data_IF_648650618107
#
_entry.id   IF_648650618107
#
_cell.length_a   1.000
_cell.length_b   1.000
_cell.length_c   1.000
_cell.angle_alpha   90.00
_cell.angle_beta   90.00
_cell.angle_gamma   90.00
#
_symmetry.space_group_name_H-M   'P 1'
#
loop_
_entity.id
_entity.type
_entity.pdbx_description
1 polymer ?
#
# COMPACT_ATOMS: atom_id res chain seq x y z
N UNK A 1 -28.06 3.49 1.97
CA UNK A 1 -27.00 3.78 1.89
C UNK A 1 -27.32 4.90 2.79
N UNK A 2 -26.39 5.39 3.60
CA UNK A 2 -26.39 6.66 4.42
C UNK A 2 -25.80 7.98 3.20
N UNK A 3 -26.05 9.21 3.33
CA UNK A 3 -25.76 10.56 2.53
C UNK A 3 -24.59 10.71 3.04
N UNK A 4 -23.74 11.29 2.33
CA UNK A 4 -22.07 11.41 2.55
C UNK A 4 -22.36 12.87 3.60
N UNK A 5 -23.31 13.33 3.62
CA UNK A 5 -23.73 14.20 4.46
C UNK A 5 -24.08 13.75 6.20
N UNK A 6 -24.08 12.64 6.17
CA UNK A 6 -24.26 12.09 7.61
C UNK A 6 -22.95 11.88 7.92
N UNK A 7 -22.23 11.10 7.14
CA UNK A 7 -20.99 10.46 7.30
C UNK A 7 -20.61 11.56 7.96
N UNK A 8 -20.44 12.70 7.02
CA UNK A 8 -19.64 14.25 7.43
C UNK A 8 -19.93 14.91 8.74
N UNK A 9 -20.92 14.89 9.35
CA UNK A 9 -21.81 15.17 10.11
C UNK A 9 -21.44 14.26 11.84
N UNK A 10 -21.42 12.97 11.57
CA UNK A 10 -21.28 12.23 12.50
C UNK A 10 -20.08 12.10 12.95
N UNK A 11 -18.38 12.57 11.95
CA UNK A 11 -17.41 12.51 12.18
C UNK A 11 -16.62 13.83 12.92
N UNK A 12 -17.60 15.16 12.44
CA UNK A 12 -17.81 16.59 13.23
C UNK A 12 -18.17 16.28 14.85
N UNK A 13 -19.08 15.22 14.72
CA UNK A 13 -19.13 15.26 16.24
C UNK A 13 -18.33 14.69 17.26
N UNK A 14 -17.95 13.34 16.58
CA UNK A 14 -16.84 12.62 17.20
C UNK A 14 -15.63 13.61 17.53
N UNK A 15 -15.22 14.58 16.44
CA UNK A 15 -13.87 14.89 16.75
C UNK A 15 -14.30 16.19 17.91
N UNK A 16 -15.80 16.14 18.29
CA UNK A 16 -15.94 16.87 19.30
C UNK A 16 -15.97 16.60 20.69
N UNK A 17 -15.88 15.41 20.79
CA UNK A 17 -15.61 14.70 22.13
C UNK A 17 -14.45 13.97 22.73
N UNK A 18 -13.53 14.17 22.03
CA UNK A 18 -12.39 13.80 22.20
C UNK A 18 -11.77 14.97 23.10
N UNK A 19 -11.37 15.01 24.38
CA UNK A 19 -10.69 16.11 25.38
C UNK A 19 -8.86 16.02 24.50
N UNK A 20 -8.51 17.39 24.47
CA UNK A 20 -7.63 17.71 23.57
C UNK A 20 -6.39 17.66 24.52
N UNK A 21 -5.44 17.59 24.24
CA UNK A 21 -4.12 17.39 24.97
C UNK A 21 -3.86 18.14 25.87
N UNK A 22 -4.57 19.17 25.81
CA UNK A 22 -4.35 20.27 26.20
C UNK A 22 -5.19 20.61 27.99
N UNK A 23 -6.20 19.61 27.65
CA UNK A 23 -7.33 19.59 28.57
C UNK A 23 -7.13 18.31 30.04
N UNK A 24 -6.15 17.21 28.57
CA UNK A 24 -5.83 16.41 29.94
C UNK A 24 -4.50 16.69 30.45
N UNK A 25 -3.28 17.65 30.19
CA UNK A 25 -2.74 18.10 31.23
C UNK A 25 -2.76 18.77 32.47
N UNK A 26 -3.98 20.32 32.02
CA UNK A 26 -4.62 20.63 32.66
C UNK A 26 -5.21 20.03 33.90
N UNK A 27 -5.81 19.20 34.04
CA UNK A 27 -6.78 18.15 34.32
C UNK A 27 -5.54 17.32 35.36
N UNK A 28 -4.19 16.86 34.88
CA UNK A 28 -3.43 16.26 36.08
C UNK A 28 -2.47 17.37 36.68
N UNK A 29 -2.58 18.57 36.39
CA UNK A 29 -1.78 19.56 36.98
C UNK A 29 -2.61 20.48 38.49
N UNK A 30 -4.29 20.02 38.12
CA UNK A 30 -5.01 20.08 39.09
C UNK A 30 -4.76 18.91 40.41
N UNK A 31 -4.76 17.95 39.68
CA UNK A 31 -4.43 16.79 40.58
C UNK A 31 -3.30 16.94 41.39
N UNK A 32 -2.28 17.16 40.82
CA UNK A 32 -0.53 17.35 41.53
C UNK A 32 -0.93 18.70 43.15
N UNK A 33 -1.70 19.22 42.58
CA UNK A 33 -1.91 20.28 43.51
C UNK A 33 -2.92 20.01 44.82
N UNK A 34 -3.38 19.53 43.92
CA UNK A 34 -5.00 19.18 45.43
C UNK A 34 -4.24 18.33 46.27
N UNK A 35 -2.86 16.71 45.89
CA UNK A 35 -2.24 16.15 46.49
C UNK A 35 -0.97 17.30 47.61
N UNK A 36 -0.64 17.95 46.81
CA UNK A 36 0.66 18.72 47.92
C UNK A 36 -0.24 19.81 48.81
N UNK A 37 -1.11 20.12 48.46
CA UNK A 37 -2.49 20.71 49.45
C UNK A 37 -2.57 19.69 50.62
N UNK A 38 -3.04 18.72 50.25
CA UNK A 38 -3.45 17.47 51.61
C UNK A 38 -2.03 17.42 52.19
N UNK A 39 -0.81 17.05 51.76
CA UNK A 39 0.18 17.04 52.60
C UNK A 39 0.86 18.66 53.09
N UNK A 40 1.08 19.07 53.31
CA UNK A 40 1.00 20.32 53.82
C UNK A 40 0.12 20.33 55.09
N UNK A 41 -0.99 19.66 55.14
CA UNK A 41 -2.15 20.05 56.36
C UNK A 41 -1.85 18.86 57.13
N UNK A 42 -0.85 17.85 57.03
CA UNK A 42 -0.53 16.87 57.97
C UNK A 42 0.78 16.91 58.40
N UNK A 43 1.43 17.95 59.07
CA UNK A 43 2.94 18.31 59.53
C UNK A 43 2.31 18.68 61.05
N UNK A 44 2.37 18.17 61.97
CA UNK A 44 2.29 18.58 63.26
C UNK A 44 3.20 19.63 63.54
N UNK A 45 2.88 20.54 64.75
CA UNK A 45 4.30 21.55 65.04
C UNK A 45 5.07 21.08 65.38
N UNK A 46 6.80 21.70 65.41
CA UNK A 46 7.66 20.95 65.96
C UNK A 46 7.22 21.12 67.37
N UNK A 47 7.67 20.75 68.90
CA UNK A 47 7.10 20.48 70.41
C UNK A 47 8.30 21.95 70.78
N UNK A 48 7.78 22.59 71.59
CA UNK A 48 8.50 24.02 72.21
C UNK A 48 9.93 23.45 72.80
N UNK A 49 10.77 24.27 72.46
CA UNK A 49 11.92 23.95 73.35
C UNK A 49 11.76 24.17 75.29
N UNK A 50 12.04 22.88 75.84
CA UNK A 50 11.85 22.96 77.56
C UNK A 50 12.97 24.24 78.17
N UNK A 51 12.54 24.96 78.63
CA UNK A 51 13.28 25.59 79.95
C UNK A 51 13.96 25.29 80.82
N UNK A 52 14.75 24.57 80.96
CA UNK A 52 14.69 23.97 82.31
C UNK A 52 15.92 24.83 83.03
N UNK A 53 15.31 25.00 84.50
CA UNK A 53 16.08 26.07 85.16
C UNK A 53 16.86 25.86 86.10
N UNK A 54 17.69 27.32 86.89
CA UNK A 54 18.66 26.33 87.90
C UNK A 54 18.25 26.16 88.99
N UNK A 55 19.14 25.25 89.76
CA UNK A 55 18.86 24.78 91.39
C UNK A 55 20.32 24.20 91.53
N UNK A 56 21.23 24.93 92.85
CA UNK A 56 22.40 24.69 93.45
C UNK A 56 22.32 23.38 94.11
N UNK A 57 22.97 22.77 94.30
CA UNK A 57 23.16 21.44 94.61
C UNK A 57 24.72 20.80 94.01
N UNK A 58 25.47 20.61 94.70
CA UNK A 58 26.48 19.97 94.49
C UNK A 58 26.14 18.30 93.92
N UNK A 59 25.70 18.63 93.02
CA UNK A 59 25.26 17.05 92.65
C UNK A 59 26.65 16.27 91.79
N UNK A 60 26.59 14.73 91.89
CA UNK A 60 27.94 14.08 91.63
C UNK A 60 27.79 14.64 90.10
N UNK A 61 28.75 14.98 89.47
CA UNK A 61 29.59 14.96 88.17
C UNK A 61 28.58 14.04 87.01
N UNK A 62 27.58 14.71 85.81
CA UNK A 62 26.65 13.69 85.45
C UNK A 62 27.97 13.04 84.72
N UNK A 63 27.25 12.06 84.09
CA UNK A 63 28.36 11.13 83.43
C UNK A 63 29.11 11.77 81.90
N UNK A 64 27.53 12.80 81.70
CA UNK A 64 28.62 13.19 80.45
C UNK A 64 29.54 14.37 80.54
N UNK A 65 29.86 14.66 81.47
CA UNK A 65 31.00 15.57 81.71
C UNK A 65 32.11 14.78 82.39
N UNK A 66 31.75 13.45 82.90
CA UNK A 66 32.98 12.66 83.07
C UNK A 66 33.75 12.13 82.39
N UNK A 67 35.12 12.01 82.12
CA UNK A 67 36.12 11.77 80.93
C UNK A 67 35.57 10.38 79.56
N UNK A 68 34.86 9.81 80.63
CA UNK A 68 34.39 8.25 80.17
C UNK A 68 32.89 8.94 79.55
N UNK A 69 32.45 9.89 79.98
CA UNK A 69 30.94 9.98 78.99
C UNK A 69 31.35 10.95 78.19
N UNK A 70 32.27 11.68 78.00
CA UNK A 70 33.04 12.34 77.16
C UNK A 70 33.56 11.52 75.65
N UNK A 71 34.52 10.53 76.34
CA UNK A 71 34.83 9.06 75.21
C UNK A 71 33.53 8.04 74.32
N UNK A 72 32.90 8.04 75.64
CA UNK A 72 31.31 7.38 75.01
C UNK A 72 30.60 8.41 73.93
N UNK A 73 30.16 9.50 74.33
CA UNK A 73 29.77 10.48 73.35
C UNK A 73 30.50 10.81 72.04
N UNK A 74 31.41 11.21 72.45
CA UNK A 74 32.46 11.01 71.01
C UNK A 74 32.30 9.33 70.08
N UNK A 75 32.67 8.80 70.57
CA UNK A 75 32.40 7.02 70.06
C UNK A 75 31.53 7.04 69.59
N UNK A 76 29.74 7.33 70.13
CA UNK A 76 28.70 7.51 69.56
C UNK A 76 28.23 8.33 68.47
N UNK A 77 28.88 9.20 68.32
CA UNK A 77 29.12 10.61 66.92
C UNK A 77 30.16 9.96 66.17
N UNK A 78 30.97 9.13 66.40
CA UNK A 78 32.17 8.24 65.50
C UNK A 78 30.69 7.29 64.59
N UNK A 79 30.01 6.32 65.70
CA UNK A 79 29.17 5.44 65.04
C UNK A 79 28.60 5.93 63.78
N UNK A 80 27.86 7.33 64.60
CA UNK A 80 26.31 7.49 63.41
C UNK A 80 27.19 8.31 62.52
N UNK A 81 27.99 8.88 62.47
CA UNK A 81 28.64 9.50 61.26
C UNK A 81 29.60 8.17 59.96
N UNK A 82 29.79 7.24 60.64
CA UNK A 82 29.68 5.96 60.28
C UNK A 82 28.80 5.59 59.35
N UNK A 83 27.63 5.10 60.25
CA UNK A 83 26.26 4.80 59.80
C UNK A 83 26.06 5.94 58.72
N UNK A 84 26.20 7.13 58.77
CA UNK A 84 25.37 8.20 57.42
C UNK A 84 26.64 7.87 56.11
N UNK A 85 27.78 7.64 56.79
CA UNK A 85 28.74 7.26 55.32
C UNK A 85 27.91 6.55 54.98
N UNK A 86 28.60 5.44 55.39
CA UNK A 86 27.65 3.71 54.87
C UNK A 86 26.02 3.70 54.30
N UNK A 87 25.34 4.61 54.58
CA UNK A 87 24.05 5.15 54.16
C UNK A 87 24.02 6.05 52.23
N UNK A 88 24.82 6.98 52.63
CA UNK A 88 25.07 8.04 51.56
C UNK A 88 26.11 7.04 50.41
N UNK A 89 26.81 6.67 50.77
CA UNK A 89 27.31 5.21 49.65
C UNK A 89 26.29 4.05 49.47
N UNK A 90 25.47 3.99 50.05
CA UNK A 90 24.59 2.79 49.59
C UNK A 90 23.58 3.98 48.65
N UNK A 91 23.43 4.72 49.00
CA UNK A 91 22.05 5.67 48.01
C UNK A 91 22.92 5.98 47.04
N UNK A 92 24.39 6.34 46.62
CA UNK A 92 24.20 6.91 45.65
C UNK A 92 24.94 5.73 44.65
N UNK A 93 25.49 4.42 44.93
CA UNK A 93 25.19 3.33 44.35
C UNK A 93 23.51 2.89 43.35
N UNK A 94 22.55 3.52 44.60
CA UNK A 94 21.53 3.11 44.29
C UNK A 94 21.01 4.02 43.14
N UNK A 95 21.30 5.42 43.17
CA UNK A 95 21.09 6.44 42.24
C UNK A 95 21.94 6.33 41.01
N UNK A 96 23.22 5.75 40.96
CA UNK A 96 23.79 5.20 39.84
C UNK A 96 23.17 3.92 39.16
N UNK A 97 22.58 2.85 39.68
CA UNK A 97 21.84 1.49 38.76
C UNK A 97 20.95 2.34 38.34
N UNK A 98 19.63 2.97 39.01
CA UNK A 98 18.67 3.62 38.51
C UNK A 98 18.77 4.95 36.95
N UNK A 99 20.30 5.59 37.38
CA UNK A 99 20.72 6.49 36.31
C UNK A 99 20.98 5.09 34.98
N UNK A 100 21.47 3.93 34.86
CA UNK A 100 21.76 3.33 34.06
C UNK A 100 20.60 2.81 33.46
N UNK A 101 19.74 2.22 34.54
CA UNK A 101 18.21 1.43 33.79
C UNK A 101 17.21 2.42 32.96
N UNK A 102 17.89 3.35 33.97
CA UNK A 102 16.48 4.88 33.20
C UNK A 102 17.35 4.84 31.38
N UNK A 103 18.49 4.86 31.11
CA UNK A 103 19.13 4.89 30.06
C UNK A 103 19.09 4.05 29.06
N UNK A 104 19.12 2.85 29.56
CA UNK A 104 18.62 1.39 28.83
C UNK A 104 17.18 1.80 28.61
N UNK A 105 16.61 1.86 29.31
CA UNK A 105 14.80 2.03 28.85
C UNK A 105 14.53 3.11 27.64
N UNK A 106 15.16 4.08 28.08
CA UNK A 106 15.39 5.14 27.28
C UNK A 106 15.62 4.72 25.82
N UNK A 107 16.74 4.44 25.70
CA UNK A 107 17.62 3.41 24.26
C UNK A 107 16.90 2.06 23.78
N UNK A 108 15.90 1.47 24.73
CA UNK A 108 14.89 0.36 24.02
C UNK A 108 13.77 0.96 23.63
N UNK A 109 13.27 1.95 24.33
CA UNK A 109 12.11 2.76 23.51
C UNK A 109 12.65 3.31 22.12
N UNK A 110 13.61 4.28 22.22
CA UNK A 110 14.25 4.91 20.63
C UNK A 110 14.17 3.74 20.09
N UNK A 111 14.47 2.63 19.94
CA UNK A 111 14.80 1.58 18.85
C UNK A 111 13.46 0.81 18.75
N UNK A 112 12.19 0.78 19.35
CA UNK A 112 11.35 0.34 19.67
C UNK A 112 10.58 1.41 18.50
N UNK A 113 10.51 2.85 19.02
CA UNK A 113 9.71 3.67 17.76
C UNK A 113 10.39 3.76 16.48
N UNK A 114 11.63 3.22 16.09
CA UNK A 114 12.13 3.31 14.96
C UNK A 114 11.68 2.63 14.34
N UNK A 115 11.25 1.02 14.94
CA UNK A 115 11.37 -0.40 14.73
C UNK A 115 9.88 0.22 13.93
N UNK A 116 8.77 0.79 14.49
CA UNK A 116 7.48 0.62 14.43
C UNK A 116 7.54 1.97 13.55
N UNK A 117 8.19 2.91 13.22
CA UNK A 117 8.06 3.57 11.93
C UNK A 117 8.54 2.73 10.78
N UNK A 118 9.56 2.37 10.73
CA UNK A 118 10.21 1.29 9.67
C UNK A 118 9.32 0.62 9.22
N UNK A 119 8.49 -0.17 10.26
CA UNK A 119 7.10 -1.20 9.76
C UNK A 119 6.47 -0.55 9.30
N UNK A 120 5.89 0.79 9.60
CA UNK A 120 4.82 1.34 9.04
C UNK A 120 5.16 1.95 7.65
N UNK A 121 6.49 2.32 7.01
CA UNK A 121 6.58 2.93 6.00
C UNK A 121 7.05 1.81 4.98
N UNK A 122 7.15 0.64 6.06
CA UNK A 122 6.99 -0.89 4.92
C UNK A 122 5.82 -1.12 4.27
N UNK A 123 4.92 -1.26 4.98
CA UNK A 123 3.77 -1.35 4.85
C UNK A 123 2.84 -0.10 4.14
N UNK A 124 3.29 0.86 4.46
CA UNK A 124 2.69 2.11 3.44
C UNK A 124 3.52 2.24 2.09
N UNK A 125 4.71 1.33 1.82
CA UNK A 125 5.26 0.96 0.70
C UNK A 125 4.96 -0.14 -0.18
N UNK A 126 4.23 -0.73 0.55
CA UNK A 126 3.74 -1.96 -0.22
C UNK A 126 1.99 -2.03 -0.49
N UNK A 127 1.60 -0.99 0.19
CA UNK A 127 0.14 -0.50 -0.06
C UNK A 127 0.34 0.48 -1.43
N UNK A 128 1.22 0.68 -1.13
CA UNK A 128 1.15 1.84 -2.56
C UNK A 128 1.58 1.36 -3.71
N UNK A 129 2.60 0.36 -3.79
CA UNK A 129 3.00 -0.36 -4.82
C UNK A 129 1.40 -1.19 -5.13
N UNK A 130 1.07 -1.75 -4.00
CA UNK A 130 -0.24 -2.58 -4.76
C UNK A 130 -1.75 -1.14 -5.43
N UNK A 131 -1.55 -0.37 -5.21
CA UNK A 131 -2.26 0.44 -5.69
C UNK A 131 -1.53 1.11 -6.85
N UNK A 132 -0.88 1.43 -7.61
CA UNK A 132 0.11 1.48 -8.80
C UNK A 132 -0.63 0.48 -9.28
N UNK A 133 -0.30 -0.90 -8.52
CA UNK A 133 -0.40 -2.26 -10.14
C UNK A 133 -1.92 -1.98 -9.88
N UNK A 134 -2.77 -2.02 -9.36
CA UNK A 134 -4.19 -1.87 -9.52
C UNK A 134 -4.50 -0.75 -10.37
N UNK A 135 -4.18 0.71 -10.35
CA UNK A 135 -4.36 1.71 -11.35
C UNK A 135 -3.57 1.11 -12.70
N UNK A 136 -2.59 0.75 -12.92
CA UNK A 136 -1.99 -0.16 -13.98
C UNK A 136 -2.72 -0.90 -14.77
N UNK A 137 -3.06 -1.60 -14.38
CA UNK A 137 -4.34 -2.78 -14.59
C UNK A 137 -5.21 -2.53 -15.11
N UNK A 138 -6.34 -0.84 -14.13
CA UNK A 138 -7.15 -0.12 -14.54
C UNK A 138 -7.16 -0.03 -16.06
N UNK A 139 -5.97 1.02 -16.07
CA UNK A 139 -5.49 1.67 -17.71
C UNK A 139 -5.42 0.77 -18.45
N UNK A 140 -4.37 -0.34 -18.54
CA UNK A 140 -4.46 -1.70 -19.36
C UNK A 140 -6.00 -1.91 -20.13
N UNK A 141 -6.54 -2.35 -19.31
CA UNK A 141 -8.40 -2.83 -19.60
C UNK A 141 -8.59 -1.51 -20.05
N UNK A 142 -8.66 -0.16 -20.33
CA UNK A 142 -9.15 1.14 -20.76
C UNK A 142 -8.22 0.96 -22.30
N UNK A 143 -6.73 1.06 -22.11
CA UNK A 143 -6.06 1.26 -23.20
C UNK A 143 -6.64 0.44 -24.30
N UNK A 144 -6.95 -1.10 -23.89
CA UNK A 144 -7.49 -2.39 -24.37
C UNK A 144 -8.64 -1.95 -24.99
N UNK A 145 -9.64 -1.81 -24.17
CA UNK A 145 -10.95 -1.20 -25.16
C UNK A 145 -10.67 -0.12 -26.19
N UNK A 146 -10.06 0.65 -25.44
CA UNK A 146 -9.47 2.24 -26.52
C UNK A 146 -8.92 1.49 -28.07
N UNK A 147 -8.65 0.39 -28.18
CA UNK A 147 -7.57 -0.01 -29.51
C UNK A 147 -8.78 -1.01 -29.77
N UNK A 148 -9.27 -1.87 -29.20
CA UNK A 148 -10.41 -2.40 -29.54
C UNK A 148 -11.89 -1.78 -30.29
N UNK A 149 -12.22 -0.55 -29.95
CA UNK A 149 -12.85 0.18 -30.40
C UNK A 149 -12.33 1.31 -31.77
N UNK A 150 -11.15 1.45 -31.93
CA UNK A 150 -10.06 2.01 -33.12
C UNK A 150 -10.16 1.11 -34.02
N UNK A 151 -10.21 -0.37 -33.54
CA UNK A 151 -9.98 -1.14 -34.89
C UNK A 151 -11.37 -1.88 -35.46
N UNK A 152 -12.36 -1.42 -34.40
CA UNK A 152 -13.61 -1.57 -34.99
C UNK A 152 -14.04 -0.04 -35.83
N UNK A 153 -13.70 1.04 -35.82
CA UNK A 153 -13.54 2.30 -36.35
C UNK A 153 -13.02 2.24 -37.56
N UNK A 154 -11.62 1.50 -37.67
CA UNK A 154 -11.15 1.88 -39.01
C UNK A 154 -11.64 0.41 -39.59
N UNK A 155 -12.67 -0.27 -39.05
CA UNK A 155 -13.41 -1.15 -40.01
C UNK A 155 -12.37 -2.41 -40.32
N UNK A 156 -11.45 -2.69 -39.36
CA UNK A 156 -10.47 -4.30 -39.18
C UNK A 156 -11.43 -5.34 -38.62
N UNK A 157 -12.32 -5.93 -39.10
CA UNK A 157 -13.37 -6.30 -38.37
C UNK A 157 -12.57 -7.62 -37.66
N UNK A 158 -12.34 -8.57 -38.45
CA UNK A 158 -11.88 -9.86 -38.13
C UNK A 158 -10.16 -9.51 -37.54
N UNK A 159 -9.52 -8.52 -37.70
CA UNK A 159 -8.56 -7.88 -36.38
C UNK A 159 -9.10 -7.60 -35.05
N UNK A 160 -10.21 -7.26 -35.49
CA UNK A 160 -10.89 -6.01 -33.98
C UNK A 160 -11.38 -7.75 -33.05
N UNK A 161 -11.87 -8.79 -33.74
CA UNK A 161 -12.45 -9.88 -33.39
C UNK A 161 -11.34 -10.96 -32.65
N UNK A 162 -10.19 -10.88 -33.42
CA UNK A 162 -9.05 -11.82 -32.85
C UNK A 162 -8.32 -11.39 -32.01
N UNK A 163 -7.99 -9.81 -31.69
CA UNK A 163 -7.58 -8.60 -30.50
C UNK A 163 -8.51 -8.54 -29.29
N UNK A 164 -9.84 -9.25 -29.36
CA UNK A 164 -10.88 -9.50 -28.63
C UNK A 164 -10.82 -10.47 -27.74
N UNK A 165 -10.68 -11.48 -28.87
CA UNK A 165 -10.26 -12.84 -28.29
C UNK A 165 -9.00 -13.27 -27.66
N UNK A 166 -7.83 -11.93 -27.86
CA UNK A 166 -6.84 -12.18 -27.14
C UNK A 166 -5.47 -13.29 -27.73
N UNK A 167 -6.17 -12.83 -29.39
CA UNK A 167 -5.19 -13.00 -30.53
C UNK A 167 -4.21 -12.14 -30.95
N UNK A 168 -3.45 -12.28 -31.84
CA UNK A 168 -2.73 -11.52 -32.79
C UNK A 168 -1.49 -10.59 -32.32
N UNK A 169 -0.83 -9.85 -32.39
CA UNK A 169 0.64 -9.05 -32.53
C UNK A 169 -0.14 -7.86 -31.98
N UNK A 170 -0.86 -7.46 -31.70
CA UNK A 170 -1.96 -6.22 -31.14
C UNK A 170 -1.79 -6.39 -29.62
N UNK A 171 -2.81 -7.90 -29.65
CA UNK A 171 -2.43 -8.50 -28.05
C UNK A 171 -1.24 -8.94 -27.46
N UNK A 172 -0.52 -9.54 -28.12
CA UNK A 172 1.05 -9.46 -27.26
C UNK A 172 1.33 -9.04 -26.50
N UNK A 173 1.50 -7.54 -27.22
CA UNK A 173 2.08 -6.29 -26.44
C UNK A 173 1.26 -5.68 -25.07
N UNK A 174 0.17 -6.05 -25.16
CA UNK A 174 -0.75 -6.42 -24.10
C UNK A 174 -0.66 -7.47 -22.90
N UNK A 175 -0.50 -8.78 -23.51
CA UNK A 175 -0.36 -9.56 -22.60
C UNK A 175 0.97 -9.69 -22.02
N UNK A 176 2.28 -9.49 -22.51
CA UNK A 176 3.35 -8.99 -21.66
C UNK A 176 3.58 -7.93 -20.39
N UNK A 177 2.56 -6.86 -20.56
CA UNK A 177 2.56 -5.99 -19.42
C UNK A 177 1.18 -6.37 -18.57
N UNK A 178 0.85 -7.22 -19.07
CA UNK A 178 -0.47 -7.99 -18.11
C UNK A 178 0.50 -9.12 -17.05
N UNK A 179 1.47 -9.68 -18.05
CA UNK A 179 2.47 -10.90 -17.29
C UNK A 179 3.04 -10.03 -16.02
N UNK A 180 3.92 -8.80 -16.68
CA UNK A 180 4.73 -8.02 -15.64
C UNK A 180 4.01 -7.58 -14.58
N UNK A 181 2.38 -7.41 -14.72
CA UNK A 181 1.70 -6.60 -13.69
C UNK A 181 0.93 -8.32 -13.04
N UNK A 182 1.23 -9.51 -13.35
CA UNK A 182 0.65 -10.27 -12.77
C UNK A 182 -0.59 -10.74 -12.65
N UNK A 183 -0.97 -10.02 -13.94
CA UNK A 183 -2.59 -10.88 -13.94
C UNK A 183 -2.48 -11.45 -15.78
N UNK A 184 -3.33 -12.15 -16.10
CA UNK A 184 -3.73 -12.13 -17.52
C UNK A 184 -4.74 -11.80 -18.26
N UNK A 185 -4.96 -11.35 -19.49
CA UNK A 185 -5.50 -10.71 -20.02
C UNK A 185 -6.86 -12.15 -20.36
N UNK A 186 -7.96 -11.86 -20.27
CA UNK A 186 -9.15 -11.92 -20.77
C UNK A 186 -9.68 -11.61 -21.55
N UNK A 187 -10.52 -12.44 -22.46
CA UNK A 187 -11.26 -12.05 -23.38
C UNK A 187 -12.43 -11.14 -22.99
N UNK A 188 -12.58 -9.41 -24.14
CA UNK A 188 -13.35 -8.70 -24.34
C UNK A 188 -14.67 -9.41 -23.81
N UNK A 189 -15.54 -8.83 -23.43
CA UNK A 189 -17.08 -9.35 -23.12
C UNK A 189 -17.63 -8.86 -24.88
N UNK A 190 -18.27 -10.32 -25.60
CA UNK A 190 -18.65 -10.38 -26.55
C UNK A 190 -18.12 -10.47 -27.37
N UNK A 191 -16.62 -10.74 -27.55
CA UNK A 191 -15.42 -11.55 -28.15
C UNK A 191 -16.23 -12.66 -28.87
N UNK A 192 -16.53 -13.78 -27.85
CA UNK A 192 -17.36 -14.83 -28.96
C UNK A 192 -18.38 -14.91 -29.84
N UNK A 193 -19.50 -13.89 -29.78
CA UNK A 193 -20.28 -13.49 -30.18
C UNK A 193 -19.87 -12.57 -31.51
N UNK A 194 -18.97 -12.04 -31.74
CA UNK A 194 -18.12 -11.39 -32.33
C UNK A 194 -17.70 -12.08 -33.33
N UNK A 195 -17.01 -12.91 -32.86
CA UNK A 195 -16.63 -14.04 -33.81
C UNK A 195 -17.16 -15.09 -34.35
N UNK A 196 -18.36 -16.09 -34.07
CA UNK A 196 -19.24 -16.23 -34.52
C UNK A 196 -20.44 -15.70 -35.80
N UNK A 197 -20.16 -14.13 -35.64
CA UNK A 197 -21.02 -13.08 -36.11
C UNK A 197 -20.07 -13.17 -37.77
N UNK A 198 -18.44 -12.61 -37.41
CA UNK A 198 -17.72 -12.91 -38.60
C UNK A 198 -17.44 -13.42 -38.99
N UNK A 199 -17.34 -14.95 -38.21
CA UNK A 199 -17.05 -16.51 -39.35
C UNK A 199 -18.17 -16.49 -40.06
N UNK A 200 -19.28 -16.18 -39.56
CA UNK A 200 -20.56 -16.73 -40.23
C UNK A 200 -20.61 -15.67 -41.68
N UNK A 201 -20.37 -14.41 -41.77
CA UNK A 201 -20.09 -13.45 -42.54
C UNK A 201 -19.25 -13.58 -43.29
N UNK A 202 -17.90 -13.91 -43.22
CA UNK A 202 -17.08 -14.10 -44.06
C UNK A 202 -17.49 -15.78 -45.00
N UNK A 203 -18.12 -16.78 -44.23
CA UNK A 203 -18.34 -17.58 -44.87
C UNK A 203 -18.90 -17.69 -46.16
N UNK A 204 -20.10 -16.69 -45.62
CA UNK A 204 -21.47 -16.17 -46.22
C UNK A 204 -20.52 -16.08 -47.65
N UNK A 205 -19.70 -14.83 -47.95
CA UNK A 205 -18.60 -14.26 -49.03
C UNK A 205 -18.28 -15.04 -49.42
N UNK A 206 -17.49 -16.03 -48.88
CA UNK A 206 -16.96 -17.10 -49.45
C UNK A 206 -17.22 -18.45 -50.07
N UNK A 207 -18.35 -18.63 -49.67
CA UNK A 207 -19.33 -19.55 -49.63
C UNK A 207 -18.79 -20.99 -49.12
N UNK A 208 -17.75 -21.27 -48.54
CA UNK A 208 -17.11 -22.40 -47.47
C UNK A 208 -16.63 -21.65 -45.97
N UNK A 209 -16.60 -22.72 -45.27
CA UNK A 209 -16.59 -22.35 -43.85
C UNK A 209 -15.13 -21.56 -43.55
N UNK A 210 -15.02 -20.72 -42.39
CA UNK A 210 -14.39 -19.90 -42.26
C UNK A 210 -13.97 -19.32 -40.62
N UNK A 211 -12.87 -19.70 -40.03
CA UNK A 211 -12.72 -20.26 -38.69
C UNK A 211 -11.46 -19.34 -38.22
N UNK A 212 -11.86 -18.51 -37.36
CA UNK A 212 -10.98 -17.43 -36.64
C UNK A 212 -10.55 -18.03 -35.28
N UNK A 213 -9.09 -18.50 -35.57
CA UNK A 213 -8.11 -19.08 -34.61
C UNK A 213 -6.78 -18.07 -33.86
N UNK A 214 -6.33 -18.75 -32.87
CA UNK A 214 -5.03 -18.30 -32.76
C UNK A 214 -3.93 -17.80 -33.65
N UNK A 215 -4.16 -18.93 -34.50
CA UNK A 215 -3.45 -18.63 -35.87
C UNK A 215 -3.48 -17.55 -36.93
N UNK A 216 -5.18 -17.46 -36.31
CA UNK A 216 -5.57 -16.31 -37.72
C UNK A 216 -6.83 -16.64 -38.23
N UNK A 217 -7.12 -15.85 -39.28
CA UNK A 217 -8.10 -16.75 -40.03
C UNK A 217 -8.24 -17.33 -41.32
N UNK A 218 -8.62 -18.95 -40.96
CA UNK A 218 -8.39 -19.71 -41.87
C UNK A 218 -9.31 -19.84 -43.12
N UNK A 219 -9.37 -20.86 -43.93
CA UNK A 219 -10.92 -21.39 -44.42
C UNK A 219 -11.09 -20.22 -45.58
N UNK A 220 -10.24 -19.21 -45.76
CA UNK A 220 -10.07 -18.13 -46.86
C UNK A 220 -10.42 -18.56 -47.83
N UNK A 221 -9.70 -20.03 -48.49
CA UNK A 221 -10.14 -20.32 -49.77
C UNK A 221 -8.61 -20.14 -50.60
N UNK A 222 -8.57 -20.19 -51.97
CA UNK A 222 -7.49 -19.85 -52.44
C UNK A 222 -7.44 -18.43 -53.20
N UNK A 223 -5.89 -17.88 -53.27
CA UNK A 223 -6.24 -16.28 -53.26
C UNK A 223 -6.86 -15.43 -54.59
N UNK A 224 -6.80 -16.49 -55.08
CA UNK A 224 -8.11 -15.99 -56.53
C UNK A 224 -9.53 -16.48 -56.55
N UNK A 225 -9.90 -17.16 -55.82
CA UNK A 225 -11.29 -17.13 -55.05
C UNK A 225 -11.59 -15.64 -54.54
N UNK A 226 -11.09 -15.72 -53.56
CA UNK A 226 -10.84 -14.66 -52.68
C UNK A 226 -10.76 -13.21 -53.66
N UNK A 227 -9.87 -13.03 -54.14
CA UNK A 227 -9.80 -11.72 -54.87
C UNK A 227 -11.01 -11.44 -56.35
N UNK A 228 -11.61 -12.28 -56.63
CA UNK A 228 -12.79 -12.61 -57.37
C UNK A 228 -14.36 -12.19 -56.75
N UNK A 229 -14.05 -12.80 -55.45
CA UNK A 229 -15.28 -12.57 -54.45
C UNK A 229 -15.18 -10.78 -54.19
N UNK A 230 -13.98 -10.38 -53.65
CA UNK A 230 -13.21 -8.98 -53.53
C UNK A 230 -14.25 -8.15 -54.45
N UNK A 231 -13.52 -8.21 -56.04
CA UNK A 231 -13.89 -7.60 -57.13
C UNK A 231 -15.71 -7.42 -57.10
N UNK A 232 -16.34 -8.84 -57.08
CA UNK A 232 -17.94 -8.70 -57.25
C UNK A 232 -18.63 -8.15 -56.30
N UNK A 233 -17.40 -8.01 -55.57
CA UNK A 233 -18.34 -7.68 -53.71
C UNK A 233 -18.48 -6.38 -53.68
N UNK A 234 -19.50 -5.58 -52.53
CA UNK A 234 -19.40 -4.18 -52.46
C UNK A 234 -18.35 -4.09 -51.34
N UNK A 235 -18.73 -2.60 -50.99
CA UNK A 235 -17.30 -1.86 -49.78
C UNK A 235 -17.48 -2.64 -49.12
N UNK A 236 -18.43 -2.88 -48.40
CA UNK A 236 -18.31 -4.03 -47.18
C UNK A 236 -17.75 -5.25 -47.41
N UNK A 237 -17.32 -6.11 -48.32
CA UNK A 237 -17.08 -7.39 -48.63
C UNK A 237 -15.72 -7.06 -48.68
N UNK A 238 -15.15 -5.90 -49.48
CA UNK A 238 -13.62 -5.75 -49.89
C UNK A 238 -13.14 -5.17 -48.27
N UNK A 239 -13.72 -4.41 -47.58
CA UNK A 239 -13.37 -4.28 -46.23
C UNK A 239 -13.29 -5.51 -45.43
N UNK A 240 -14.22 -6.06 -45.17
CA UNK A 240 -14.21 -7.33 -44.55
C UNK A 240 -13.32 -8.53 -44.86
N UNK A 241 -12.91 -8.47 -46.27
CA UNK A 241 -11.99 -9.41 -46.95
C UNK A 241 -10.45 -8.64 -46.43
N UNK A 242 -10.24 -7.44 -46.97
CA UNK A 242 -9.13 -6.98 -46.43
C UNK A 242 -8.94 -7.12 -45.00
N UNK A 243 -9.71 -7.30 -44.04
CA UNK A 243 -9.38 -6.94 -42.87
C UNK A 243 -9.21 -8.84 -42.23
N UNK A 244 -9.28 -9.46 -43.31
CA UNK A 244 -9.35 -11.28 -43.07
C UNK A 244 -7.99 -11.56 -42.80
N UNK A 245 -7.13 -10.96 -44.37
CA UNK A 245 -5.96 -11.48 -44.81
C UNK A 245 -4.99 -10.84 -44.09
N UNK A 246 -4.26 -11.50 -44.08
CA UNK A 246 -2.74 -10.75 -43.11
C UNK A 246 -3.21 -10.59 -41.92
N UNK A 247 -3.93 -11.53 -40.85
CA UNK A 247 -4.20 -11.22 -39.90
C UNK A 247 -3.71 -12.58 -38.95
N UNK A 248 -3.06 -13.00 -38.45
CA UNK A 248 -2.39 -13.82 -37.75
C UNK A 248 -1.00 -13.73 -36.94
N UNK A 249 -1.05 -14.37 -35.67
CA UNK A 249 -0.14 -13.76 -34.69
C UNK A 249 1.65 -13.97 -35.36
N UNK A 250 2.54 -13.39 -35.24
CA UNK A 250 3.87 -13.53 -35.78
C UNK A 250 4.94 -14.48 -34.36
N UNK A 251 3.92 -15.52 -33.50
CA UNK A 251 4.80 -16.18 -32.84
C UNK A 251 5.55 -17.25 -33.56
N UNK A 252 6.53 -17.62 -33.12
CA UNK A 252 7.90 -18.62 -33.75
C UNK A 252 6.43 -20.00 -33.91
N UNK A 253 6.61 -20.55 -35.32
CA UNK A 253 5.75 -21.48 -35.37
C UNK A 253 4.36 -21.86 -36.10
N UNK A 254 3.54 -20.28 -35.76
CA UNK A 254 2.30 -20.12 -36.52
C UNK A 254 2.39 -19.25 -37.97
N UNK A 255 1.50 -20.11 -38.65
CA UNK A 255 1.88 -19.39 -39.88
C UNK A 255 0.99 -18.40 -39.79
N UNK A 256 1.18 -16.85 -39.79
CA UNK A 256 0.49 -16.05 -40.34
C UNK A 256 -0.47 -16.19 -41.63
N UNK A 257 -1.53 -15.53 -41.95
CA UNK A 257 -2.56 -15.83 -42.82
C UNK A 257 -1.91 -14.74 -44.04
N UNK A 258 -2.01 -14.94 -45.70
CA UNK A 258 -1.52 -13.78 -46.70
C UNK A 258 -1.88 -12.80 -46.37
N UNK A 259 -0.22 -11.39 -46.70
CA UNK A 259 -0.43 -10.52 -46.06
C UNK A 259 -1.20 -9.70 -47.25
N UNK A 260 -1.62 -8.69 -46.63
CA UNK A 260 -2.62 -7.74 -47.08
C UNK A 260 -2.06 -7.15 -48.44
N UNK A 261 -0.41 -7.07 -48.62
CA UNK A 261 0.48 -6.63 -49.51
C UNK A 261 0.15 -7.62 -50.76
N UNK A 262 0.08 -8.86 -50.29
CA UNK A 262 0.01 -10.36 -51.12
C UNK A 262 -1.40 -10.15 -51.81
N UNK A 263 -2.02 -9.77 -51.00
CA UNK A 263 -3.84 -9.88 -51.60
C UNK A 263 -4.07 -8.84 -52.64
N UNK A 264 -3.59 -7.87 -52.33
CA UNK A 264 -3.37 -6.50 -53.54
C UNK A 264 -2.63 -7.28 -54.74
N UNK A 265 -1.85 -7.25 -54.94
CA UNK A 265 -0.82 -7.97 -55.94
C UNK A 265 -1.67 -9.20 -56.44
N UNK A 266 -2.10 -10.33 -55.99
CA UNK A 266 -2.90 -11.28 -55.88
C UNK A 266 -4.29 -10.87 -57.16
N UNK A 267 -4.79 -9.63 -56.74
CA UNK A 267 -5.99 -8.76 -56.96
C UNK A 267 -5.84 -8.28 -58.26
N UNK A 268 -4.55 -7.63 -58.70
CA UNK A 268 -4.29 -6.92 -59.52
C UNK A 268 -3.81 -8.43 -60.85
N UNK A 269 -3.47 -9.41 -60.44
CA UNK A 269 -3.54 -10.66 -61.59
C UNK A 269 -4.45 -11.27 -62.04
N UNK A 270 -5.86 -11.17 -61.12
CA UNK A 270 -6.95 -11.56 -61.58
C UNK A 270 -8.12 -10.85 -62.11
N UNK A 271 -7.72 -9.70 -61.93
CA UNK A 271 -9.09 -8.54 -62.42
C UNK A 271 -8.12 -8.16 -63.61
N UNK A 272 -9.10 -8.45 -64.72
CA UNK A 272 -8.29 -8.60 -66.45
C UNK A 272 -8.44 -6.80 -66.19
N UNK A 273 -7.22 -6.38 -67.19
CA UNK A 273 -7.21 -5.00 -67.06
C UNK A 273 -7.53 -4.56 -68.50
N UNK A 274 -8.88 -4.03 -68.38
CA UNK A 274 -9.35 -3.69 -68.97
C UNK A 274 -10.87 -4.04 -69.07
N UNK A 275 -11.90 -2.78 -68.57
CA UNK A 275 -12.43 -1.95 -69.39
C UNK A 275 -12.75 -0.47 -68.21
N UNK A 276 -12.01 0.53 -68.09
CA UNK A 276 -12.74 2.13 -68.33
C UNK A 276 -13.96 2.41 -68.80
#
# INVERSE_FOLDING_TARGET
MASIDQILRQRRAAARRTPTAAQEVARFQRARASEAARRARSVPPPPPPGDGGGGGGTAPTPFSQTRAGVVFAAEQQRQSLLIQRQNAAALARRQQSDALIRQQKEQVFQRQQLQRRVAEERRIQAETRERKRQANIGQLRVERQGTFAQLLASGDQARAVMFALGFGPENDAFDVRARSLGTTIRELKGARQLEATTEAALSRVLGRDVDISREGVRGLGSAVGAARSFVQGGADVQQLLTSAFGVGSLREGERPGISAARLGELIEQVVPRGVL
#
